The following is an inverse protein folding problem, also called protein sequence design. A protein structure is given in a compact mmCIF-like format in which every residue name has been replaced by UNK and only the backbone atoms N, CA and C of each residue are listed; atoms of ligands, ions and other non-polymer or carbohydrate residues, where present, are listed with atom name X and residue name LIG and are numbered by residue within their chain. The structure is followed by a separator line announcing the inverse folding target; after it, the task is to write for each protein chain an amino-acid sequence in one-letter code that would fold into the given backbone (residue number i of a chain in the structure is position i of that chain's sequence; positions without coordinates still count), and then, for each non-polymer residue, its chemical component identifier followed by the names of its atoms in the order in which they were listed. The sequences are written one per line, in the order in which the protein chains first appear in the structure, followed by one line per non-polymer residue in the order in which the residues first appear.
data_IF_022554054183
#
_entry.id   IF_022554054183
#
_cell.length_a   1.000
_cell.length_b   1.000
_cell.length_c   1.000
_cell.angle_alpha   90.00
_cell.angle_beta   90.00
_cell.angle_gamma   90.00
#
_symmetry.space_group_name_H-M   'P 1'
#
loop_
_entity.id
_entity.type
_entity.pdbx_description
1 polymer ?
#
# COMPACT_ATOMS: atom_id res chain seq x y z
N UNK A 1 -6.96 -31.52 -4.27
CA UNK A 1 -6.55 -29.87 -3.01
C UNK A 1 -7.13 -29.23 -4.21
N UNK A 2 -7.88 -28.38 -3.75
CA UNK A 2 -7.99 -26.86 -4.29
C UNK A 2 -7.32 -26.17 -4.06
N UNK A 3 -6.64 -25.00 -5.02
CA UNK A 3 -5.60 -24.19 -4.62
C UNK A 3 -6.10 -22.77 -4.82
N UNK A 4 -6.58 -22.40 -3.62
CA UNK A 4 -7.15 -20.61 -3.89
C UNK A 4 -6.37 -19.61 -3.69
N UNK A 5 -6.30 -18.80 -4.89
CA UNK A 5 -5.29 -17.69 -4.87
C UNK A 5 -6.02 -16.16 -4.16
N UNK A 6 -5.33 -15.57 -3.78
CA UNK A 6 -5.88 -14.51 -2.95
C UNK A 6 -5.33 -13.27 -4.17
N UNK A 7 -5.89 -12.34 -3.65
CA UNK A 7 -5.74 -10.87 -4.81
C UNK A 7 -4.10 -10.47 -4.65
N UNK A 8 -3.55 -10.55 -3.30
CA UNK A 8 -2.23 -10.48 -2.88
C UNK A 8 -0.81 -11.56 -3.16
N UNK A 9 -1.81 -12.42 -3.40
CA UNK A 9 -0.55 -14.09 -4.33
C UNK A 9 -0.96 -14.74 -3.52
N UNK A 10 -1.08 -15.00 -2.46
CA UNK A 10 -1.10 -15.94 -1.54
C UNK A 10 -2.07 -17.01 -1.80
N UNK A 11 -1.30 -18.34 -2.04
CA UNK A 11 -2.37 -19.82 -2.53
C UNK A 11 -2.12 -20.05 -1.11
N UNK A 12 -3.81 -20.07 -0.81
CA UNK A 12 -4.64 -21.15 0.25
C UNK A 12 -4.78 -22.29 -0.59
N UNK A 13 -4.67 -23.82 0.65
CA UNK A 13 -5.24 -24.54 0.37
C UNK A 13 -6.60 -25.12 1.23
N UNK A 14 -7.77 -26.13 0.71
CA UNK A 14 -8.87 -26.33 1.50
C UNK A 14 -8.47 -26.71 2.77
N UNK A 15 -7.54 -27.18 3.30
CA UNK A 15 -7.60 -27.22 4.72
C UNK A 15 -7.15 -25.48 5.88
N UNK A 16 -6.35 -24.86 5.02
CA UNK A 16 -6.65 -23.32 5.49
C UNK A 16 -7.77 -22.32 5.46
N UNK A 17 -8.53 -23.08 4.28
CA UNK A 17 -9.98 -22.67 4.66
C UNK A 17 -10.76 -22.90 5.66
N UNK A 18 -10.72 -24.05 5.70
CA UNK A 18 -11.20 -24.99 6.93
C UNK A 18 -11.05 -24.42 8.20
N UNK A 19 -9.59 -24.25 8.66
CA UNK A 19 -9.05 -23.69 10.05
C UNK A 19 -9.87 -22.23 10.03
N UNK A 20 -9.65 -21.22 8.87
CA UNK A 20 -9.90 -20.18 8.97
C UNK A 20 -11.81 -20.21 9.59
N UNK A 21 -12.29 -20.93 8.42
CA UNK A 21 -13.56 -21.23 9.14
C UNK A 21 -14.08 -21.44 10.84
N UNK A 22 -13.27 -22.52 11.18
CA UNK A 22 -13.45 -22.90 12.75
C UNK A 22 -12.86 -22.07 14.05
N UNK A 23 -11.74 -20.82 13.33
CA UNK A 23 -11.08 -19.64 13.87
C UNK A 23 -12.92 -18.43 13.83
N UNK A 24 -12.98 -18.76 12.97
CA UNK A 24 -14.02 -17.87 12.89
C UNK A 24 -15.58 -18.05 14.04
N UNK A 25 -16.28 -19.33 13.91
CA UNK A 25 -16.83 -19.88 14.81
C UNK A 25 -16.79 -19.82 15.77
N UNK A 26 -15.48 -19.95 16.48
CA UNK A 26 -14.89 -20.04 18.06
C UNK A 26 -14.76 -19.17 18.23
N UNK A 27 -14.44 -18.04 17.89
CA UNK A 27 -13.47 -16.52 18.09
C UNK A 27 -14.42 -15.40 18.16
N UNK A 28 -15.15 -14.94 19.40
CA UNK A 28 -15.51 -13.49 19.11
C UNK A 28 -15.20 -12.14 18.63
N UNK A 29 -15.13 -12.06 17.58
CA UNK A 29 -14.72 -10.52 17.00
C UNK A 29 -15.43 -9.54 17.24
N UNK A 30 -14.41 -8.65 17.20
CA UNK A 30 -15.32 -7.31 17.44
C UNK A 30 -15.61 -6.62 16.00
N UNK A 31 -16.99 -7.29 16.10
CA UNK A 31 -17.63 -7.08 14.09
C UNK A 31 -17.60 -5.24 13.96
N UNK A 32 -17.81 -4.50 14.89
CA UNK A 32 -17.68 -3.00 14.95
C UNK A 32 -16.27 -2.45 14.16
N UNK A 33 -15.00 -2.63 15.04
CA UNK A 33 -13.84 -3.00 14.71
C UNK A 33 -13.56 -3.50 13.21
N UNK A 34 -14.15 -4.32 12.92
CA UNK A 34 -13.76 -5.32 11.87
C UNK A 34 -14.18 -4.28 10.28
N UNK A 35 -15.40 -4.09 10.95
CA UNK A 35 -16.57 -2.93 9.74
C UNK A 35 -15.79 -1.29 9.57
N UNK A 36 -14.86 -1.18 10.53
CA UNK A 36 -14.06 0.45 10.81
C UNK A 36 -13.17 0.29 9.40
N UNK A 37 -13.91 0.74 8.11
CA UNK A 37 -13.11 0.41 6.55
C UNK A 37 -13.13 2.03 7.03
N UNK A 38 -11.31 2.01 6.91
CA UNK A 38 -10.96 3.33 6.56
C UNK A 38 -11.66 4.03 5.22
N UNK A 39 -12.78 4.46 5.30
CA UNK A 39 -13.20 5.06 4.50
C UNK A 39 -12.36 6.38 3.97
N UNK A 40 -11.90 6.20 3.52
CA UNK A 40 -11.42 7.46 2.36
C UNK A 40 -10.05 7.36 1.58
N UNK A 41 -9.41 8.25 0.73
CA UNK A 41 -8.03 8.09 0.57
C UNK A 41 -7.03 8.10 1.62
N UNK A 42 -6.60 7.10 1.76
CA UNK A 42 -5.12 6.86 3.04
C UNK A 42 -5.15 8.39 3.34
N UNK A 43 -4.67 8.78 4.25
CA UNK A 43 -3.96 10.35 5.07
C UNK A 43 -2.07 9.72 4.53
N UNK A 44 -1.53 11.27 3.49
CA UNK A 44 -0.11 10.72 3.79
C UNK A 44 0.52 12.01 4.62
N UNK A 45 0.72 11.78 5.87
CA UNK A 45 1.09 12.44 7.18
C UNK A 45 -0.23 12.77 7.65
N UNK A 46 -0.39 14.30 7.84
CA UNK A 46 -1.27 14.51 8.87
C UNK A 46 -2.79 14.56 8.53
N UNK A 47 -3.02 14.69 7.09
CA UNK A 47 -4.05 15.02 6.35
C UNK A 47 -4.52 13.83 5.03
N UNK A 48 -5.31 13.79 4.37
CA UNK A 48 -5.68 13.50 3.07
C UNK A 48 -4.34 14.00 2.03
N UNK A 49 -3.65 13.46 1.12
CA UNK A 49 -2.47 13.95 -0.18
C UNK A 49 -3.55 14.70 -0.75
N UNK A 50 -2.87 16.17 -0.80
CA UNK A 50 -3.59 16.59 -2.52
C UNK A 50 -2.28 16.22 -3.71
N UNK A 51 -2.99 16.32 -4.82
CA UNK A 51 -1.91 16.45 -6.31
C UNK A 51 -1.45 17.53 -6.58
N UNK A 52 -0.46 17.96 -6.20
CA UNK A 52 0.45 18.98 -7.20
C UNK A 52 0.63 19.08 -8.65
N UNK A 53 0.25 19.50 -9.74
CA UNK A 53 0.84 19.38 -10.65
C UNK A 53 2.19 19.98 -10.61
N UNK A 54 3.05 19.62 -11.31
CA UNK A 54 4.53 19.78 -11.93
C UNK A 54 5.48 19.35 -13.14
N UNK A 55 5.53 20.55 -13.66
CA UNK A 55 6.34 20.29 -14.68
C UNK A 55 7.76 20.13 -14.74
N UNK A 56 7.83 18.72 -15.55
CA UNK A 56 9.05 18.07 -15.24
C UNK A 56 9.83 17.92 -16.63
N UNK A 57 11.09 18.15 -17.03
CA UNK A 57 11.62 17.60 -18.41
C UNK A 57 12.03 15.72 -18.35
N UNK A 58 12.28 15.36 -19.61
CA UNK A 58 11.75 14.00 -20.16
C UNK A 58 13.50 13.51 -19.36
N UNK A 59 14.31 14.56 -19.23
CA UNK A 59 15.14 14.07 -18.68
C UNK A 59 15.57 13.42 -17.46
N UNK A 60 15.22 14.57 -16.46
CA UNK A 60 15.19 14.41 -15.05
C UNK A 60 13.79 12.88 -15.05
N UNK A 61 12.94 12.73 -15.51
CA UNK A 61 12.01 11.77 -15.57
C UNK A 61 12.04 10.56 -15.58
N UNK A 62 13.47 10.31 -16.63
CA UNK A 62 13.77 9.32 -16.90
C UNK A 62 14.73 8.80 -16.15
N UNK A 63 15.11 9.79 -15.50
CA UNK A 63 16.36 9.44 -13.74
C UNK A 63 15.34 9.44 -12.56
N UNK A 64 14.19 9.66 -12.31
CA UNK A 64 13.32 9.04 -11.44
C UNK A 64 12.91 8.20 -11.58
N UNK A 65 12.27 7.48 -12.71
CA UNK A 65 12.03 6.31 -13.54
C UNK A 65 12.96 5.28 -12.99
N UNK A 66 14.12 5.66 -13.58
CA UNK A 66 15.48 4.57 -12.78
C UNK A 66 15.69 4.02 -11.73
N UNK A 67 15.67 5.77 -10.69
CA UNK A 67 16.05 5.36 -9.33
C UNK A 67 14.47 4.73 -8.80
N UNK A 68 13.20 4.69 -8.81
CA UNK A 68 12.25 4.15 -8.63
C UNK A 68 12.51 2.84 -8.82
N UNK A 69 12.83 2.28 -9.98
CA UNK A 69 13.26 0.48 -9.98
C UNK A 69 14.47 0.36 -9.14
N UNK A 70 15.54 0.81 -9.31
CA UNK A 70 16.89 0.54 -8.29
C UNK A 70 16.14 0.08 -6.97
N UNK A 71 14.96 0.78 -6.14
CA UNK A 71 14.69 1.16 -4.90
C UNK A 71 13.86 0.36 -4.68
N UNK A 72 13.24 -0.44 -5.74
CA UNK A 72 11.93 -1.27 -5.89
C UNK A 72 10.60 -0.51 -5.13
N UNK A 73 10.77 1.07 -5.78
CA UNK A 73 10.07 1.73 -5.10
C UNK A 73 8.95 2.75 -6.11
N UNK A 74 7.79 3.69 -5.83
CA UNK A 74 7.65 4.86 -6.87
C UNK A 74 7.87 5.69 -6.97
N UNK A 75 8.01 6.23 -8.32
CA UNK A 75 8.14 7.56 -8.69
C UNK A 75 7.99 9.06 -7.62
N UNK A 76 6.34 8.97 -6.82
CA UNK A 76 6.13 9.37 -6.11
C UNK A 76 6.99 9.31 -4.84
N UNK A 77 6.99 8.53 -4.48
CA UNK A 77 7.96 8.01 -3.13
C UNK A 77 9.49 8.99 -3.23
N UNK A 78 10.04 8.73 -4.39
CA UNK A 78 11.25 9.03 -4.69
C UNK A 78 11.13 10.49 -4.69
N UNK A 79 10.16 11.41 -5.78
CA UNK A 79 9.86 12.57 -5.26
C UNK A 79 9.85 13.20 -4.31
N UNK A 80 8.95 12.73 -3.19
CA UNK A 80 8.82 12.79 -1.84
C UNK A 80 10.15 13.13 -1.16
N UNK A 81 10.43 12.52 -1.13
CA UNK A 81 12.02 11.64 -0.01
C UNK A 81 13.02 12.85 -0.52
N UNK A 82 12.95 13.09 -2.08
CA UNK A 82 14.01 14.45 -2.46
C UNK A 82 13.74 15.52 -1.59
N UNK A 83 12.17 15.69 -2.01
CA UNK A 83 11.90 16.86 -1.30
C UNK A 83 11.80 17.39 0.07
N UNK A 84 11.90 16.15 0.67
CA UNK A 84 12.02 15.90 2.30
C UNK A 84 13.82 16.51 2.41
N UNK A 85 14.55 16.05 2.37
CA UNK A 85 16.50 15.95 2.09
C UNK A 85 16.31 17.57 1.92
N UNK A 86 15.89 18.10 0.41
CA UNK A 86 15.71 19.17 0.08
C UNK A 86 15.25 19.77 1.12
N UNK A 87 14.68 20.37 1.82
CA UNK A 87 13.75 21.03 2.63
C UNK A 87 14.02 20.95 4.00
N UNK A 88 14.68 19.90 4.31
CA UNK A 88 15.28 19.29 5.67
C UNK A 88 13.86 18.95 6.48
N UNK A 89 12.65 18.07 6.28
CA UNK A 89 11.80 17.80 6.81
C UNK A 89 11.60 16.86 6.82
N UNK A 90 11.00 15.75 8.09
CA UNK A 90 10.61 14.60 8.19
C UNK A 90 9.39 13.72 7.93
#
# INVERSE_FOLDING_TARGET
MTEHRTRTGLNLTDADIEALSDEVESTDYDIAALKKRRRGRPTLGSAPAEVVPVRIDPELRAAIETRAKADHTTTSQIIRDALREFLQTA
#
